data_IF_197073143039
#
_entry.id   IF_197073143039
#
_cell.length_a   1.000
_cell.length_b   1.000
_cell.length_c   1.000
_cell.angle_alpha   90.00
_cell.angle_beta   90.00
_cell.angle_gamma   90.00
#
_symmetry.space_group_name_H-M   'P 1'
#
loop_
_entity.id
_entity.type
_entity.pdbx_description
1 polymer ?
#
# COMPACT_ATOMS: atom_id res chain seq x y z
N UNK A 1 -24.68 -52.97 -15.51
CA UNK A 1 -23.22 -52.54 -15.82
C UNK A 1 -23.92 -51.40 -17.08
N UNK A 2 -23.33 -49.90 -16.97
CA UNK A 2 -23.50 -49.19 -18.36
C UNK A 2 -22.26 -48.49 -18.45
N UNK A 3 -22.00 -48.20 -19.54
CA UNK A 3 -20.35 -47.31 -19.68
C UNK A 3 -21.01 -46.11 -20.15
N UNK A 4 -20.30 -45.37 -18.95
CA UNK A 4 -20.08 -44.17 -19.27
C UNK A 4 -19.81 -43.23 -20.08
N UNK A 5 -19.91 -42.81 -20.96
CA UNK A 5 -18.95 -41.57 -21.86
C UNK A 5 -18.20 -40.42 -21.39
N UNK A 6 -17.13 -40.33 -21.37
CA UNK A 6 -16.48 -39.55 -21.23
C UNK A 6 -16.12 -38.35 -22.37
N UNK A 7 -16.89 -37.35 -22.81
CA UNK A 7 -16.38 -36.36 -23.25
C UNK A 7 -15.61 -35.23 -22.76
N UNK A 8 -14.37 -35.42 -23.69
CA UNK A 8 -13.15 -34.91 -23.82
C UNK A 8 -13.81 -33.37 -24.50
N UNK A 9 -13.67 -32.42 -23.94
CA UNK A 9 -14.05 -31.33 -24.77
C UNK A 9 -12.77 -30.56 -25.21
N UNK A 10 -12.11 -30.55 -26.44
CA UNK A 10 -11.30 -29.83 -26.94
C UNK A 10 -11.02 -28.03 -26.46
N UNK A 11 -9.73 -27.95 -26.02
CA UNK A 11 -9.15 -27.18 -26.16
C UNK A 11 -8.75 -26.31 -27.42
N UNK A 12 -9.96 -25.02 -27.57
CA UNK A 12 -9.46 -24.29 -28.93
C UNK A 12 -8.71 -23.20 -28.27
N UNK A 13 -7.43 -22.64 -28.57
CA UNK A 13 -6.52 -21.37 -28.51
C UNK A 13 -6.73 -20.64 -29.42
N UNK A 14 -7.49 -19.78 -29.27
CA UNK A 14 -7.38 -18.46 -29.65
C UNK A 14 -7.03 -16.85 -29.24
N UNK A 15 -6.01 -17.09 -29.63
CA UNK A 15 -5.14 -15.44 -29.42
C UNK A 15 -5.10 -14.93 -30.60
N UNK A 16 -5.99 -13.62 -30.65
CA UNK A 16 -6.24 -12.47 -31.28
C UNK A 16 -5.21 -11.33 -30.59
N UNK A 17 -4.20 -11.14 -30.95
CA UNK A 17 -2.83 -9.82 -31.20
C UNK A 17 -3.27 -9.08 -32.20
N UNK A 18 -3.77 -8.08 -32.08
CA UNK A 18 -3.55 -7.23 -33.16
C UNK A 18 -4.39 -5.75 -32.24
N UNK A 19 -2.89 -5.21 -31.98
CA UNK A 19 -3.44 -3.62 -32.40
C UNK A 19 -2.18 -2.55 -32.72
N UNK A 20 -2.69 -2.16 -33.76
CA UNK A 20 -1.93 -1.25 -34.56
C UNK A 20 -1.39 0.17 -33.24
N UNK A 21 -0.35 0.62 -33.64
CA UNK A 21 0.66 1.27 -33.46
C UNK A 21 -0.13 2.66 -32.94
N UNK A 22 -0.50 3.67 -31.53
CA UNK A 22 -0.53 5.03 -31.37
C UNK A 22 0.91 5.68 -31.49
N UNK A 23 1.01 6.22 -32.77
CA UNK A 23 2.30 7.01 -32.92
C UNK A 23 1.97 8.54 -32.71
N UNK A 24 2.20 9.51 -31.99
CA UNK A 24 2.51 11.13 -31.92
C UNK A 24 1.10 11.50 -32.12
N UNK A 25 0.70 12.47 -31.05
CA UNK A 25 1.86 13.73 -30.41
C UNK A 25 0.46 14.62 -29.70
N UNK A 26 0.69 14.56 -28.37
CA UNK A 26 -0.01 15.78 -27.34
C UNK A 26 0.99 16.63 -27.40
N UNK A 27 1.84 17.61 -28.14
CA UNK A 27 2.73 18.68 -28.04
C UNK A 27 1.17 19.23 -26.63
N UNK A 28 1.12 19.03 -25.65
CA UNK A 28 1.37 20.09 -24.62
C UNK A 28 1.76 20.75 -23.58
N UNK A 29 2.16 22.14 -24.22
CA UNK A 29 3.45 23.12 -23.34
C UNK A 29 3.63 22.74 -22.26
N UNK A 30 5.12 22.72 -21.95
CA UNK A 30 5.70 22.37 -20.64
C UNK A 30 5.02 23.41 -19.63
N UNK A 31 3.59 23.20 -18.64
CA UNK A 31 3.84 23.66 -17.50
C UNK A 31 4.56 23.71 -16.85
N UNK A 32 5.55 24.66 -16.46
CA UNK A 32 6.63 23.68 -15.18
C UNK A 32 5.74 24.10 -14.13
N UNK A 33 5.89 22.54 -13.84
CA UNK A 33 5.58 21.83 -12.77
C UNK A 33 6.16 22.83 -11.59
N UNK A 34 5.00 23.49 -11.04
CA UNK A 34 5.48 24.25 -9.99
C UNK A 34 5.79 23.01 -8.60
N UNK A 35 7.16 23.12 -8.61
CA UNK A 35 7.28 22.00 -7.32
C UNK A 35 6.93 23.13 -6.16
N UNK A 36 5.59 22.49 -5.67
CA UNK A 36 5.29 22.55 -4.74
C UNK A 36 5.86 22.43 -3.56
N UNK A 37 6.49 23.48 -3.07
CA UNK A 37 7.65 23.45 -2.19
C UNK A 37 6.89 22.41 -0.79
N UNK A 38 7.10 20.98 -0.84
CA UNK A 38 6.57 20.26 -0.01
C UNK A 38 7.55 20.52 1.10
N UNK A 39 6.50 21.23 2.27
CA UNK A 39 6.53 20.72 3.40
C UNK A 39 7.40 20.01 4.57
N UNK A 40 8.53 21.14 4.94
CA UNK A 40 9.86 20.58 6.19
C UNK A 40 9.17 19.10 6.56
N UNK A 41 9.83 17.95 5.72
CA UNK A 41 9.93 16.91 6.05
C UNK A 41 11.25 16.97 7.29
N UNK A 42 11.11 17.70 8.34
CA UNK A 42 12.05 17.24 9.56
C UNK A 42 12.08 15.31 9.68
N UNK A 43 13.29 15.17 9.24
CA UNK A 43 13.72 13.81 9.22
C UNK A 43 13.20 13.08 10.53
N UNK A 44 13.40 11.50 11.16
CA UNK A 44 13.52 11.31 12.47
C UNK A 44 14.27 11.78 12.98
N UNK A 45 14.13 12.08 14.36
CA UNK A 45 14.91 12.96 15.44
C UNK A 45 16.17 12.26 16.09
N UNK A 46 16.16 10.56 15.54
CA UNK A 46 17.38 9.80 15.71
C UNK A 46 17.22 8.88 14.92
N UNK A 47 18.44 8.30 14.39
CA UNK A 47 18.75 7.22 13.67
C UNK A 47 18.26 5.80 14.16
N UNK A 48 18.36 5.48 15.35
CA UNK A 48 17.88 4.48 16.19
C UNK A 48 16.27 4.49 16.15
N UNK A 49 15.16 5.65 15.97
CA UNK A 49 14.01 6.11 15.73
C UNK A 49 14.06 5.84 14.64
N UNK A 50 14.15 5.50 13.47
CA UNK A 50 14.61 5.13 12.15
C UNK A 50 14.81 4.07 11.87
N UNK A 51 15.31 3.36 12.51
CA UNK A 51 16.27 2.10 12.30
C UNK A 51 14.90 1.29 12.81
N UNK A 52 14.79 1.47 13.82
CA UNK A 52 13.02 0.79 14.58
C UNK A 52 12.14 0.61 13.47
N UNK A 53 11.92 1.38 13.45
CA UNK A 53 10.88 2.45 12.15
C UNK A 53 10.82 1.16 10.96
N UNK A 54 12.55 1.38 10.57
CA UNK A 54 12.11 0.24 9.40
C UNK A 54 12.20 -0.85 9.18
N UNK A 55 12.48 -1.47 10.66
CA UNK A 55 12.85 -2.97 11.00
C UNK A 55 11.48 -3.43 11.02
N UNK A 56 10.35 -2.54 12.01
CA UNK A 56 8.79 -3.10 11.93
C UNK A 56 8.41 -3.09 10.73
N UNK A 57 8.69 -2.27 9.56
CA UNK A 57 8.06 -2.22 8.12
C UNK A 57 8.60 -3.26 7.55
N UNK A 58 9.28 -3.55 8.01
CA UNK A 58 10.10 -4.58 7.04
C UNK A 58 9.69 -6.21 7.23
N UNK A 59 9.12 -6.14 8.87
CA UNK A 59 8.64 -7.47 9.19
C UNK A 59 7.29 -7.53 9.11
N UNK A 60 6.39 -6.60 8.84
CA UNK A 60 4.86 -6.22 8.71
C UNK A 60 4.83 -6.82 7.15
N UNK A 61 5.77 -6.14 6.21
CA UNK A 61 5.83 -6.49 4.78
C UNK A 61 6.03 -7.41 4.40
N UNK A 62 7.44 -8.70 5.30
CA UNK A 62 7.48 -10.14 5.62
C UNK A 62 6.20 -10.67 5.65
N UNK A 63 5.51 -10.44 7.17
CA UNK A 63 4.65 -10.78 7.19
C UNK A 63 3.39 -10.89 6.00
N UNK A 64 3.16 -9.94 5.57
CA UNK A 64 1.79 -10.09 4.85
C UNK A 64 2.64 -10.68 3.17
N UNK A 65 3.67 -10.85 3.09
CA UNK A 65 4.02 -11.40 1.74
C UNK A 65 3.66 -13.04 1.83
N UNK A 66 3.99 -13.55 3.19
CA UNK A 66 4.46 -14.81 3.94
C UNK A 66 2.52 -15.61 3.95
N UNK A 67 1.73 -14.11 4.07
CA UNK A 67 0.41 -14.88 4.17
C UNK A 67 -0.19 -14.59 2.77
N UNK A 68 0.38 -13.69 2.02
CA UNK A 68 -0.11 -13.63 0.66
C UNK A 68 -0.26 -15.07 -0.09
N UNK A 69 1.31 -15.40 -0.37
CA UNK A 69 1.57 -16.77 -0.52
C UNK A 69 1.32 -18.13 0.39
N UNK A 70 0.78 -18.45 1.22
CA UNK A 70 0.08 -18.96 1.87
C UNK A 70 -1.35 -19.13 0.80
N UNK A 71 -1.99 -18.11 1.13
CA UNK A 71 -3.44 -18.02 0.27
C UNK A 71 -3.34 -18.04 -1.42
N UNK A 72 -2.27 -18.20 -1.48
CA UNK A 72 -2.43 -18.26 -3.07
C UNK A 72 -2.11 -19.86 -3.31
N UNK A 73 -0.86 -20.68 -2.33
CA UNK A 73 -1.11 -22.05 -2.34
C UNK A 73 -1.98 -23.01 -1.24
N UNK A 74 -3.18 -22.37 -0.83
CA UNK A 74 -3.94 -22.87 -0.67
C UNK A 74 -5.57 -23.33 -1.39
N UNK A 75 -5.63 -25.08 -0.93
CA UNK A 75 -6.58 -25.15 -1.83
C UNK A 75 -7.77 -25.37 -1.64
N UNK A 76 -7.97 -25.30 0.11
CA UNK A 76 -9.10 -25.55 0.80
C UNK A 76 -9.90 -24.13 1.26
N UNK A 77 -11.38 -24.09 0.11
CA UNK A 77 -11.83 -22.63 0.12
C UNK A 77 -11.84 -22.30 1.50
N UNK A 78 -12.06 -22.76 2.92
CA UNK A 78 -12.68 -22.17 4.16
C UNK A 78 -11.53 -21.57 4.32
N UNK A 79 -10.28 -22.63 4.38
CA UNK A 79 -9.04 -22.00 4.91
C UNK A 79 -8.31 -20.70 4.38
N UNK A 80 -8.18 -20.71 2.94
CA UNK A 80 -8.44 -19.61 2.09
C UNK A 80 -8.97 -18.73 2.38
N UNK A 81 -10.22 -18.48 2.77
CA UNK A 81 -11.12 -17.40 3.58
C UNK A 81 -10.41 -16.90 4.88
N UNK A 82 -10.24 -17.55 5.81
CA UNK A 82 -9.91 -17.72 7.02
C UNK A 82 -8.11 -16.86 6.63
N UNK A 83 -7.63 -17.24 5.68
CA UNK A 83 -6.00 -16.85 5.88
C UNK A 83 -6.04 -15.20 4.90
N UNK A 84 -7.37 -15.03 4.33
CA UNK A 84 -7.81 -13.88 4.03
C UNK A 84 -8.15 -12.69 4.94
N UNK A 85 -8.99 -13.44 5.88
CA UNK A 85 -9.68 -12.58 7.10
C UNK A 85 -8.26 -12.10 8.26
N UNK A 86 -7.69 -13.32 8.29
CA UNK A 86 -5.97 -12.82 8.75
C UNK A 86 -5.29 -11.77 8.06
N UNK A 87 -5.22 -11.90 6.71
CA UNK A 87 -4.46 -10.69 6.14
C UNK A 87 -5.16 -9.37 6.21
N UNK A 88 -6.56 -9.20 6.26
CA UNK A 88 -7.55 -8.44 6.33
C UNK A 88 -7.31 -7.21 8.01
N UNK A 89 -7.44 -8.30 9.03
CA UNK A 89 -6.98 -7.88 9.96
C UNK A 89 -5.59 -7.15 10.13
N UNK A 90 -4.38 -7.89 9.80
CA UNK A 90 -3.28 -7.35 9.64
C UNK A 90 -3.01 -5.97 9.07
N UNK A 91 -3.86 -5.71 7.77
CA UNK A 91 -4.31 -4.22 7.71
C UNK A 91 -4.98 -3.32 8.30
N UNK A 92 -5.62 -3.50 8.68
CA UNK A 92 -6.28 -2.75 9.73
C UNK A 92 -5.81 -2.16 10.84
N UNK A 93 -5.06 -3.49 11.22
CA UNK A 93 -4.30 -2.69 12.76
C UNK A 93 -2.81 -2.05 12.22
N UNK A 94 -2.38 -2.17 10.96
CA UNK A 94 -1.26 -1.09 10.59
C UNK A 94 -2.08 0.00 9.95
N UNK A 95 -3.40 0.28 9.72
CA UNK A 95 -4.08 1.67 9.13
C UNK A 95 -4.60 2.39 10.20
N UNK A 96 -4.91 1.18 11.37
CA UNK A 96 -5.32 2.50 12.69
C UNK A 96 -3.17 2.90 13.19
N UNK A 97 -2.71 2.45 13.06
CA UNK A 97 -1.12 2.97 14.20
C UNK A 97 -1.18 3.94 13.22
N UNK A 98 -1.20 3.88 11.83
CA UNK A 98 -0.71 5.32 10.85
C UNK A 98 -1.54 6.37 10.61
N UNK A 99 -3.00 5.90 11.32
CA UNK A 99 -3.75 7.10 11.78
C UNK A 99 -4.09 7.17 13.27
N UNK A 100 -2.99 6.53 14.16
CA UNK A 100 -3.16 7.28 15.44
C UNK A 100 -1.78 8.06 15.13
N UNK A 101 -0.74 7.95 14.55
CA UNK A 101 0.52 8.95 14.17
C UNK A 101 -0.05 9.91 13.38
N UNK A 102 -0.82 9.98 12.52
CA UNK A 102 -1.43 11.37 11.74
C UNK A 102 -2.19 12.25 12.89
N UNK A 103 -2.77 11.49 13.75
CA UNK A 103 -3.91 12.49 14.55
C UNK A 103 -2.86 12.81 16.09
N UNK A 104 -2.16 12.50 15.96
CA UNK A 104 -0.98 12.84 17.18
C UNK A 104 -0.39 14.28 16.94
N UNK A 105 0.54 13.73 14.96
CA UNK A 105 1.20 14.62 14.59
C UNK A 105 -0.36 16.37 14.32
N UNK A 106 -0.97 15.76 13.78
CA UNK A 106 -2.10 16.75 13.81
C UNK A 106 -2.15 17.88 15.25
N UNK A 107 -2.93 17.20 16.12
CA UNK A 107 -3.05 17.46 17.58
C UNK A 107 -1.58 18.40 17.92
N UNK A 108 -0.21 17.84 17.69
CA UNK A 108 1.18 18.41 17.99
C UNK A 108 0.79 19.86 17.09
N UNK A 109 1.05 19.49 15.59
CA UNK A 109 0.79 21.28 15.25
C UNK A 109 -0.22 22.21 15.52
N UNK A 110 -1.52 21.50 16.17
CA UNK A 110 -2.38 22.48 16.41
C UNK A 110 -1.85 23.31 17.83
N UNK A 111 -1.03 22.54 18.59
CA UNK A 111 -0.80 22.59 19.92
C UNK A 111 0.50 24.17 19.28
N UNK A 112 1.03 23.87 18.71
CA UNK A 112 1.91 24.89 18.14
C UNK A 112 1.94 25.91 17.54
N UNK A 113 0.55 25.99 16.87
CA UNK A 113 0.02 27.14 16.37
C UNK A 113 -1.01 28.49 17.29
N UNK A 114 -1.44 27.59 18.82
CA UNK A 114 -2.10 28.12 19.28
C UNK A 114 -0.99 28.41 20.48
N UNK A 115 0.11 28.62 20.26
CA UNK A 115 0.94 29.18 20.83
C UNK A 115 1.33 30.52 20.90
N UNK A 116 0.93 31.58 21.09
CA UNK A 116 1.58 32.66 20.68
C UNK A 116 2.65 33.32 20.71
N UNK A 117 3.66 34.00 20.12
CA UNK A 117 5.02 34.60 20.41
C UNK A 117 5.39 34.93 21.55
N UNK A 118 6.52 34.49 22.04
CA UNK A 118 7.02 35.48 23.31
C UNK A 118 7.21 36.42 23.07
N UNK A 119 6.60 37.64 23.93
CA UNK A 119 6.92 38.55 23.30
C UNK A 119 8.04 39.07 23.71
N UNK A 120 8.41 39.37 22.90
CA UNK A 120 10.18 40.57 22.89
C UNK A 120 9.94 41.72 23.74
N UNK A 121 10.26 41.17 25.38
CA UNK A 121 10.47 42.00 26.08
C UNK A 121 11.67 43.05 25.45
N UNK A 122 11.26 44.69 25.85
CA UNK A 122 12.74 45.88 25.25
C UNK A 122 13.75 45.37 26.20
#
# INVERSE_FOLDING_TARGET
>A
MKPLKITVATFFLSLAFSLPSHAGSTDTPDEPMSMQKGMGMKGPKSKEELERHLRMNQEQMLKMHDLSNRILSETDPKKKEQLKNEQLELMKTHHEQMMTKRMEKKQRHQKTMEKPAPKSTP
#
